data_IF_074121183200
#
_entry.id   IF_074121183200
#
_cell.length_a   1.000
_cell.length_b   1.000
_cell.length_c   1.000
_cell.angle_alpha   90.00
_cell.angle_beta   90.00
_cell.angle_gamma   90.00
#
_symmetry.space_group_name_H-M   'P 1'
#
loop_
_entity.id
_entity.type
_entity.pdbx_description
1 polymer ?
#
# COMPACT_ATOMS: atom_id res chain seq x y z
N UNK A 1 -76.35 -2.59 14.96
CA UNK A 1 -76.53 -3.94 15.96
C UNK A 1 -76.67 -5.17 14.67
N UNK A 2 -77.52 -6.24 15.34
CA UNK A 2 -77.23 -7.44 14.41
C UNK A 2 -78.04 -8.01 14.06
N UNK A 3 -78.41 -9.01 12.78
CA UNK A 3 -77.66 -10.23 12.33
C UNK A 3 -78.24 -10.35 11.47
N UNK A 4 -77.26 -11.66 10.31
CA UNK A 4 -78.02 -12.89 9.75
C UNK A 4 -78.93 -13.09 8.63
N UNK A 5 -78.51 -13.91 7.14
CA UNK A 5 -77.83 -14.87 7.19
C UNK A 5 -78.08 -15.45 6.15
N UNK A 6 -77.24 -16.26 5.37
CA UNK A 6 -77.01 -17.50 3.59
C UNK A 6 -77.84 -18.39 3.78
N UNK A 7 -77.81 -18.53 2.39
CA UNK A 7 -78.71 -20.34 2.00
C UNK A 7 -78.10 -20.62 1.05
N UNK A 8 -78.04 -22.18 0.52
CA UNK A 8 -77.25 -22.74 -0.61
C UNK A 8 -78.19 -23.87 -1.13
N UNK A 9 -78.07 -24.69 -2.22
CA UNK A 9 -76.72 -25.84 -2.90
C UNK A 9 -77.03 -25.91 -4.11
N UNK A 10 -76.55 -27.07 -4.91
CA UNK A 10 -76.39 -28.22 -6.41
C UNK A 10 -75.09 -27.77 -6.60
N UNK A 11 -74.68 -28.89 -7.62
CA UNK A 11 -75.13 -30.03 -8.55
C UNK A 11 -74.57 -30.67 -9.30
N UNK A 12 -75.10 -31.62 -10.48
CA UNK A 12 -74.30 -32.85 -10.91
C UNK A 12 -74.29 -33.09 -12.80
N UNK A 13 -73.60 -33.70 -13.18
CA UNK A 13 -73.42 -34.10 -14.43
C UNK A 13 -71.96 -34.93 -15.44
N UNK A 14 -71.78 -35.96 -15.69
CA UNK A 14 -70.81 -36.65 -16.50
C UNK A 14 -70.38 -37.43 -18.18
N UNK A 15 -69.61 -37.75 -18.53
CA UNK A 15 -69.33 -38.58 -19.96
C UNK A 15 -68.35 -38.49 -20.16
N UNK A 16 -67.74 -39.82 -21.22
CA UNK A 16 -66.93 -40.07 -21.88
C UNK A 16 -66.79 -41.18 -22.81
N UNK A 17 -66.11 -40.98 -23.79
CA UNK A 17 -66.04 -41.10 -25.25
C UNK A 17 -64.69 -41.31 -25.66
N UNK A 18 -64.00 -42.67 -26.47
CA UNK A 18 -63.10 -42.74 -26.89
C UNK A 18 -62.70 -43.24 -28.15
N UNK A 19 -61.81 -41.95 -28.86
CA UNK A 19 -61.60 -42.79 -30.23
C UNK A 19 -59.99 -43.27 -30.42
N UNK A 20 -59.64 -43.98 -31.71
CA UNK A 20 -58.56 -43.96 -32.85
C UNK A 20 -56.83 -43.89 -32.15
N UNK A 21 -56.73 -45.77 -32.53
CA UNK A 21 -55.18 -45.78 -32.56
C UNK A 21 -54.58 -44.79 -33.66
N UNK A 22 -53.30 -43.93 -33.53
CA UNK A 22 -52.74 -43.45 -34.15
C UNK A 22 -51.07 -44.29 -34.40
N UNK A 23 -50.68 -44.26 -35.66
CA UNK A 23 -49.34 -44.60 -36.23
C UNK A 23 -48.49 -43.50 -36.14
N UNK A 24 -47.81 -43.90 -35.03
CA UNK A 24 -46.32 -42.84 -34.56
C UNK A 24 -45.38 -42.75 -35.60
N UNK A 25 -45.18 -41.72 -36.22
CA UNK A 25 -43.95 -41.71 -36.57
C UNK A 25 -42.66 -41.26 -36.21
N UNK A 26 -41.60 -41.95 -37.10
CA UNK A 26 -40.04 -42.04 -35.86
C UNK A 26 -39.86 -40.66 -35.99
N UNK A 27 -39.74 -40.69 -34.64
CA UNK A 27 -38.85 -39.09 -33.98
C UNK A 27 -37.35 -39.20 -34.59
N UNK A 28 -36.81 -38.58 -35.52
CA UNK A 28 -35.47 -38.76 -36.21
C UNK A 28 -34.86 -37.95 -34.53
N UNK A 29 -34.03 -39.03 -34.29
CA UNK A 29 -33.38 -38.29 -32.77
C UNK A 29 -32.61 -36.92 -32.94
N UNK A 30 -32.35 -36.31 -31.97
CA UNK A 30 -32.09 -34.68 -31.62
C UNK A 30 -30.80 -34.62 -31.68
N UNK A 31 -29.66 -35.32 -32.58
CA UNK A 31 -28.32 -35.06 -32.86
C UNK A 31 -28.08 -33.98 -32.59
N UNK A 32 -28.69 -32.84 -33.51
CA UNK A 32 -28.47 -31.74 -33.18
C UNK A 32 -28.44 -30.76 -32.29
N UNK A 33 -29.24 -30.78 -31.30
CA UNK A 33 -29.25 -30.46 -29.54
C UNK A 33 -27.81 -30.96 -29.12
N UNK A 34 -27.41 -32.35 -29.17
CA UNK A 34 -26.18 -33.11 -28.88
C UNK A 34 -24.97 -32.24 -29.32
N UNK A 35 -24.83 -31.66 -30.61
CA UNK A 35 -24.08 -31.24 -30.79
C UNK A 35 -23.84 -29.72 -30.60
N UNK A 36 -24.99 -28.86 -30.63
CA UNK A 36 -25.21 -27.93 -29.68
C UNK A 36 -24.60 -27.72 -28.31
N UNK A 37 -24.82 -28.49 -27.86
CA UNK A 37 -24.77 -28.52 -26.56
C UNK A 37 -23.06 -28.68 -26.28
N UNK A 38 -22.27 -29.65 -27.01
CA UNK A 38 -21.33 -30.34 -26.94
C UNK A 38 -20.32 -29.01 -27.36
N UNK A 39 -20.68 -28.13 -28.65
CA UNK A 39 -19.90 -26.91 -28.79
C UNK A 39 -19.84 -25.92 -27.79
N UNK A 40 -20.79 -25.25 -27.72
CA UNK A 40 -20.84 -24.86 -25.94
C UNK A 40 -20.61 -25.26 -24.97
N UNK A 41 -20.56 -26.12 -24.29
CA UNK A 41 -19.24 -26.53 -23.59
C UNK A 41 -18.23 -26.96 -24.20
N UNK A 42 -17.72 -26.75 -25.22
CA UNK A 42 -16.45 -26.91 -25.60
C UNK A 42 -16.02 -24.99 -25.39
N UNK A 43 -16.77 -24.58 -26.28
CA UNK A 43 -16.42 -23.20 -26.11
C UNK A 43 -16.23 -22.36 -24.52
N UNK A 44 -17.20 -22.79 -23.73
CA UNK A 44 -16.78 -22.39 -22.04
C UNK A 44 -15.60 -22.79 -21.38
N UNK A 45 -14.96 -24.14 -21.74
CA UNK A 45 -14.15 -24.70 -21.38
C UNK A 45 -12.62 -24.23 -21.74
N UNK A 46 -12.73 -23.61 -23.08
CA UNK A 46 -11.94 -22.92 -23.62
C UNK A 46 -11.62 -21.63 -23.88
N UNK A 47 -12.58 -20.72 -23.24
CA UNK A 47 -12.95 -19.40 -22.73
C UNK A 47 -11.92 -19.59 -21.14
N UNK A 48 -12.44 -21.08 -20.58
CA UNK A 48 -11.26 -21.02 -18.95
C UNK A 48 -10.12 -21.21 -18.54
N UNK A 49 -9.63 -22.11 -19.68
CA UNK A 49 -8.12 -22.57 -19.71
C UNK A 49 -7.38 -20.87 -20.46
N UNK A 50 -8.39 -20.36 -21.83
CA UNK A 50 -7.25 -19.56 -22.33
C UNK A 50 -8.43 -17.87 -21.76
N UNK A 51 -7.75 -17.60 -20.01
CA UNK A 51 -8.29 -16.04 -20.31
C UNK A 51 -8.08 -15.14 -21.27
N UNK A 52 -9.16 -14.15 -22.10
CA UNK A 52 -7.98 -13.15 -22.71
C UNK A 52 -7.50 -11.98 -21.98
N UNK A 53 -5.88 -12.30 -21.97
CA UNK A 53 -5.13 -11.38 -21.59
C UNK A 53 -4.84 -10.08 -22.75
N UNK A 54 -6.18 -9.37 -23.04
CA UNK A 54 -5.80 -8.47 -23.38
C UNK A 54 -7.07 -7.60 -24.05
N UNK A 55 -7.30 -6.05 -23.28
CA UNK A 55 -8.66 -5.41 -22.54
C UNK A 55 -9.60 -5.48 -23.78
N UNK A 56 -9.22 -5.40 -24.71
CA UNK A 56 -10.26 -5.26 -25.77
C UNK A 56 -11.40 -6.01 -25.89
N UNK A 57 -11.25 -7.40 -25.25
CA UNK A 57 -12.29 -8.29 -25.20
C UNK A 57 -12.85 -8.03 -24.25
N UNK A 58 -12.91 -7.33 -23.25
CA UNK A 58 -13.35 -6.69 -21.81
C UNK A 58 -14.07 -5.36 -22.40
N UNK A 59 -13.62 -4.77 -22.93
CA UNK A 59 -14.09 -3.66 -23.58
C UNK A 59 -15.69 -4.26 -24.43
N UNK A 60 -15.49 -5.01 -24.97
CA UNK A 60 -16.89 -5.39 -26.51
C UNK A 60 -18.17 -6.45 -25.29
N UNK A 61 -18.16 -6.77 -24.03
CA UNK A 61 -18.80 -7.20 -23.60
C UNK A 61 -19.75 -6.25 -21.87
N UNK A 62 -18.73 -5.23 -21.54
CA UNK A 62 -19.16 -4.34 -20.79
C UNK A 62 -18.05 -3.38 -20.56
N UNK A 63 -18.28 -2.33 -21.06
CA UNK A 63 -17.57 -1.22 -21.16
C UNK A 63 -17.42 -0.05 -19.34
N UNK A 64 -18.70 -1.13 -19.13
CA UNK A 64 -18.79 -0.34 -17.58
C UNK A 64 -18.46 -1.06 -16.59
N UNK A 65 -18.76 -2.33 -16.60
CA UNK A 65 -18.06 -3.24 -15.64
C UNK A 65 -16.07 -3.31 -15.96
N UNK A 66 -15.86 -3.45 -17.29
CA UNK A 66 -14.00 -2.91 -17.17
C UNK A 66 -13.71 -1.78 -16.53
N UNK A 67 -14.36 -0.90 -16.52
CA UNK A 67 -13.16 0.49 -16.14
C UNK A 67 -12.94 0.11 -14.70
N UNK A 68 -14.77 0.04 -13.76
CA UNK A 68 -14.15 -0.59 -12.24
C UNK A 68 -12.88 -1.00 -12.11
N UNK A 69 -12.48 -2.25 -13.02
CA UNK A 69 -12.24 -3.39 -12.49
C UNK A 69 -10.33 -2.71 -12.96
N UNK A 70 -10.60 -1.48 -14.04
CA UNK A 70 -8.87 -1.15 -14.43
C UNK A 70 -8.54 -0.25 -13.25
N UNK A 71 -9.46 0.17 -12.46
CA UNK A 71 -9.44 1.57 -11.18
C UNK A 71 -9.00 0.58 -10.32
N UNK A 72 -9.41 -0.80 -9.99
CA UNK A 72 -8.85 -1.64 -8.95
C UNK A 72 -7.83 -2.31 -9.28
N UNK A 73 -7.06 -2.63 -10.92
CA UNK A 73 -5.71 -2.85 -11.11
C UNK A 73 -4.69 -2.05 -10.35
N UNK A 74 -3.51 -2.78 -9.92
CA UNK A 74 -2.15 -2.03 -9.76
C UNK A 74 -1.94 -1.28 -10.93
N UNK A 75 -1.42 -0.35 -10.92
CA UNK A 75 -0.53 0.29 -12.09
C UNK A 75 0.85 -0.47 -12.89
N UNK A 76 0.54 -0.39 -14.46
CA UNK A 76 1.38 -1.46 -14.79
C UNK A 76 2.67 -0.73 -14.54
N UNK A 77 3.47 -2.05 -14.40
CA UNK A 77 4.91 -1.77 -13.55
C UNK A 77 5.96 -1.53 -14.99
N UNK A 78 6.20 -0.05 -14.78
CA UNK A 78 6.55 1.00 -15.71
C UNK A 78 8.21 0.37 -15.39
N UNK A 79 9.16 0.83 -16.59
CA UNK A 79 10.20 0.47 -16.09
C UNK A 79 11.02 1.88 -15.62
N UNK A 80 11.99 1.02 -14.92
CA UNK A 80 13.27 1.35 -13.75
C UNK A 80 14.26 2.63 -14.44
N UNK A 81 14.20 3.41 -14.67
CA UNK A 81 15.45 4.25 -14.88
C UNK A 81 16.49 3.97 -14.43
N UNK A 82 18.20 3.69 -14.85
CA UNK A 82 19.33 3.54 -14.70
C UNK A 82 19.55 3.61 -13.13
N UNK A 83 19.14 4.96 -13.10
CA UNK A 83 19.46 5.29 -11.54
C UNK A 83 18.83 4.21 -10.45
N UNK A 84 17.35 4.63 -11.02
CA UNK A 84 16.69 3.59 -9.70
C UNK A 84 17.00 2.09 -9.59
N UNK A 85 17.39 1.58 -10.56
CA UNK A 85 18.22 0.06 -11.09
C UNK A 85 19.26 0.19 -9.60
N UNK A 86 20.27 1.35 -10.16
CA UNK A 86 21.52 1.13 -9.31
C UNK A 86 21.23 1.76 -7.80
N UNK A 87 20.12 2.19 -7.48
CA UNK A 87 19.68 2.60 -6.15
C UNK A 87 19.14 1.14 -5.19
N UNK A 88 18.46 0.82 -6.02
CA UNK A 88 18.02 -0.42 -5.75
C UNK A 88 18.97 -1.52 -5.37
N UNK A 89 20.11 -1.66 -6.43
CA UNK A 89 21.13 -2.44 -6.07
C UNK A 89 21.76 -2.35 -4.70
N UNK A 90 22.19 -1.09 -4.74
CA UNK A 90 23.14 -0.48 -3.44
C UNK A 90 21.94 -0.52 -2.15
N UNK A 91 21.21 -0.07 -2.12
CA UNK A 91 19.67 -0.90 -1.13
C UNK A 91 19.68 -2.04 -0.74
N UNK A 92 19.49 -2.93 -1.91
CA UNK A 92 20.12 -4.61 -1.34
C UNK A 92 20.93 -4.79 -0.66
N UNK A 93 22.31 -4.73 -1.46
CA UNK A 93 22.90 -4.90 -0.85
C UNK A 93 23.51 -4.43 0.62
N UNK A 94 23.22 -3.19 0.94
CA UNK A 94 22.97 -2.52 1.99
C UNK A 94 22.47 -3.63 3.32
N UNK A 95 21.07 -3.61 2.86
CA UNK A 95 19.66 -4.57 3.30
C UNK A 95 20.93 -6.24 3.73
N UNK A 96 21.30 -6.82 2.79
CA UNK A 96 21.75 -8.05 2.46
C UNK A 96 23.26 -8.10 3.51
N UNK A 97 23.72 -6.82 3.84
CA UNK A 97 25.14 -6.64 4.74
C UNK A 97 24.75 -7.04 6.15
N UNK A 98 26.06 -7.81 6.93
CA UNK A 98 25.53 -8.40 7.99
C UNK A 98 25.93 -6.71 9.09
N UNK A 99 24.84 -6.84 10.09
CA UNK A 99 24.91 -5.96 11.36
C UNK A 99 26.17 -5.33 11.69
N UNK A 100 27.15 -4.46 11.87
CA UNK A 100 28.15 -4.04 12.33
C UNK A 100 28.10 -3.87 13.92
N UNK A 101 28.74 -4.95 14.55
CA UNK A 101 28.83 -4.99 15.85
C UNK A 101 29.67 -3.87 16.29
N UNK A 102 29.16 -2.68 16.78
CA UNK A 102 29.87 -1.75 17.52
C UNK A 102 30.01 -2.27 18.95
N UNK A 103 31.45 -1.86 19.21
CA UNK A 103 32.11 -2.27 20.53
C UNK A 103 31.45 -1.06 21.73
N UNK A 104 31.25 -0.01 21.34
CA UNK A 104 30.78 1.44 22.21
C UNK A 104 29.70 2.00 21.67
N UNK A 105 28.48 0.92 21.93
CA UNK A 105 27.73 1.65 21.04
C UNK A 105 26.58 3.22 21.71
N UNK A 106 26.29 3.44 21.27
CA UNK A 106 25.89 5.71 21.22
C UNK A 106 24.56 5.58 20.92
N UNK A 107 23.80 6.67 21.31
CA UNK A 107 22.88 7.31 20.65
C UNK A 107 23.19 8.64 20.32
N UNK A 108 22.17 8.43 18.99
CA UNK A 108 23.03 10.07 18.14
C UNK A 108 21.36 10.91 18.57
N UNK A 109 22.08 11.95 19.43
CA UNK A 109 21.15 13.41 19.53
C UNK A 109 21.19 14.14 18.68
N UNK A 110 19.85 14.59 17.42
CA UNK A 110 20.07 15.30 16.43
C UNK A 110 18.67 16.28 16.42
N UNK A 111 19.37 17.52 16.66
CA UNK A 111 18.88 18.41 17.03
C UNK A 111 18.26 19.34 15.78
N UNK A 112 16.66 19.50 15.73
CA UNK A 112 16.45 20.76 14.77
C UNK A 112 15.96 21.76 15.08
N UNK A 113 16.97 23.03 15.15
CA UNK A 113 16.79 24.58 15.95
C UNK A 113 16.30 25.49 14.52
N UNK A 114 15.48 26.60 14.94
CA UNK A 114 16.16 27.77 14.26
C UNK A 114 17.10 28.28 14.37
N UNK A 115 18.17 27.98 15.83
CA UNK A 115 18.93 29.03 16.19
C UNK A 115 19.86 28.26 17.00
N UNK A 116 19.96 28.87 18.42
CA UNK A 116 20.75 28.53 19.63
C UNK A 116 19.90 26.75 20.48
N UNK A 117 20.13 26.22 20.87
CA UNK A 117 19.83 25.30 21.54
C UNK A 117 18.91 25.30 22.62
N UNK A 118 17.58 25.39 22.68
CA UNK A 118 16.63 25.29 24.17
C UNK A 118 17.32 24.56 25.38
N UNK A 119 17.17 25.19 26.46
CA UNK A 119 17.44 24.41 28.03
C UNK A 119 19.19 23.56 27.41
N UNK A 120 20.57 24.52 26.85
CA UNK A 120 21.37 23.59 26.52
C UNK A 120 22.22 23.68 28.31
N UNK A 121 21.54 24.36 29.03
CA UNK A 121 22.21 23.83 30.36
C UNK A 121 21.57 22.30 31.02
N UNK A 122 20.39 21.79 30.72
CA UNK A 122 20.17 20.89 31.21
C UNK A 122 20.73 19.78 30.12
N UNK A 123 20.55 19.97 29.06
CA UNK A 123 21.24 19.05 28.32
C UNK A 123 22.61 18.85 29.02
N UNK A 124 23.68 19.53 29.15
CA UNK A 124 24.72 19.47 29.39
C UNK A 124 24.48 18.63 31.31
N UNK A 125 23.98 19.08 31.61
CA UNK A 125 23.90 18.30 32.85
C UNK A 125 23.25 16.84 32.53
N UNK A 126 22.54 16.89 31.44
CA UNK A 126 22.01 15.07 31.12
C UNK A 126 23.15 14.21 30.53
N UNK A 127 23.99 15.17 29.67
CA UNK A 127 24.98 14.49 28.96
C UNK A 127 26.69 14.35 30.13
N UNK A 128 26.46 14.80 31.09
CA UNK A 128 27.77 14.93 32.15
C UNK A 128 27.72 13.38 32.66
N UNK A 129 29.29 13.27 32.61
CA UNK A 129 29.44 11.62 33.16
C UNK A 129 28.71 10.44 31.83
N UNK A 130 28.60 10.64 30.92
CA UNK A 130 27.65 9.72 30.09
C UNK A 130 29.20 9.94 28.29
N UNK A 131 30.28 10.43 28.85
CA UNK A 131 31.03 10.60 27.72
C UNK A 131 31.64 9.41 26.71
N UNK A 132 31.22 9.24 25.52
CA UNK A 132 31.53 8.19 24.96
C UNK A 132 30.49 7.18 24.85
N UNK A 133 29.34 7.61 25.22
CA UNK A 133 28.01 6.75 25.09
C UNK A 133 27.03 7.35 24.20
N UNK A 134 27.04 8.75 23.81
CA UNK A 134 26.31 9.11 22.75
C UNK A 134 27.25 9.97 21.83
N UNK A 135 26.54 10.65 20.43
CA UNK A 135 27.31 11.63 19.93
C UNK A 135 25.79 12.71 19.51
N UNK A 136 26.40 13.75 19.35
CA UNK A 136 25.72 15.30 19.16
C UNK A 136 25.64 15.89 17.50
N UNK A 137 24.66 15.83 17.06
CA UNK A 137 24.76 16.55 15.57
C UNK A 137 23.27 17.76 15.84
N UNK A 138 23.72 18.99 15.54
CA UNK A 138 22.96 19.87 15.47
C UNK A 138 22.44 20.87 14.21
N UNK A 139 21.47 21.24 13.86
CA UNK A 139 20.60 21.62 12.42
C UNK A 139 19.98 22.70 13.16
N UNK A 140 20.49 23.92 12.43
CA UNK A 140 20.83 25.38 13.37
C UNK A 140 20.46 26.38 11.89
N UNK A 141 18.92 26.41 11.73
CA UNK A 141 18.15 26.73 10.45
C UNK A 141 17.97 28.44 10.07
N UNK A 142 18.44 29.46 10.71
CA UNK A 142 18.31 30.60 10.39
C UNK A 142 19.04 31.27 10.98
N UNK A 143 19.76 31.01 12.60
CA UNK A 143 20.54 31.52 13.07
C UNK A 143 22.18 30.85 13.43
N UNK A 144 23.36 31.21 13.24
CA UNK A 144 24.45 30.66 13.68
C UNK A 144 24.30 30.50 15.60
N UNK A 145 24.29 29.52 15.63
CA UNK A 145 24.45 29.33 17.13
C UNK A 145 25.46 29.54 18.02
N UNK A 146 25.53 30.19 18.96
CA UNK A 146 26.63 30.45 19.77
C UNK A 146 26.54 29.44 21.24
N UNK A 147 27.29 28.41 21.16
CA UNK A 147 27.20 27.39 22.43
C UNK A 147 28.14 27.32 23.59
N UNK A 148 27.94 27.55 24.60
CA UNK A 148 28.45 27.48 25.68
C UNK A 148 29.02 26.06 26.31
N UNK A 149 28.47 25.11 26.50
CA UNK A 149 28.82 23.38 26.77
C UNK A 149 29.65 23.11 25.88
N UNK A 150 30.21 22.16 26.18
CA UNK A 150 31.51 21.68 25.43
C UNK A 150 30.92 20.90 24.37
N UNK A 151 29.72 19.87 24.83
CA UNK A 151 29.04 18.99 23.94
C UNK A 151 28.75 19.54 22.59
N UNK A 152 27.97 20.43 22.34
CA UNK A 152 27.68 21.27 21.39
C UNK A 152 28.93 21.90 20.43
N UNK A 153 29.94 22.39 21.20
CA UNK A 153 31.12 23.02 20.38
C UNK A 153 31.22 22.25 18.69
N UNK A 154 31.26 22.86 18.29
CA UNK A 154 31.68 22.75 16.49
C UNK A 154 30.44 21.29 15.84
N UNK A 155 29.26 21.46 16.33
CA UNK A 155 28.26 20.14 16.06
C UNK A 155 27.02 20.69 15.54
N UNK A 156 27.43 22.07 14.89
CA UNK A 156 26.77 22.15 14.14
C UNK A 156 27.51 21.26 12.38
N UNK A 157 25.74 21.39 11.86
CA UNK A 157 25.64 20.83 10.27
C UNK A 157 24.74 21.92 9.55
N UNK A 158 25.49 22.75 8.84
CA UNK A 158 25.32 23.68 7.97
C UNK A 158 24.04 23.54 6.70
N UNK A 159 22.98 23.89 6.29
CA UNK A 159 22.18 23.60 4.99
C UNK A 159 21.89 24.69 4.58
N UNK A 160 21.25 24.48 3.41
CA UNK A 160 19.82 26.02 2.98
C UNK A 160 18.73 25.99 4.49
N UNK A 161 18.66 27.39 4.50
CA UNK A 161 17.21 27.68 5.76
C UNK A 161 16.19 26.82 5.83
N UNK A 162 15.05 26.32 6.87
CA UNK A 162 14.11 25.28 7.05
C UNK A 162 12.64 26.59 7.41
N UNK A 163 12.33 26.03 6.70
CA UNK A 163 10.60 26.38 6.64
C UNK A 163 9.60 25.27 7.35
N UNK A 164 9.13 25.34 8.24
CA UNK A 164 8.17 24.77 8.78
C UNK A 164 6.87 24.26 7.71
N UNK A 165 6.90 23.01 7.91
CA UNK A 165 5.68 22.08 7.10
C UNK A 165 5.90 22.15 5.53
N UNK A 166 7.76 22.55 5.39
CA UNK A 166 7.88 22.71 3.93
C UNK A 166 9.12 21.30 3.82
N UNK A 167 9.24 21.24 2.61
CA UNK A 167 10.19 20.41 2.88
C UNK A 167 11.50 19.63 3.06
N UNK A 168 12.24 21.66 2.61
CA UNK A 168 13.05 21.52 3.38
C UNK A 168 13.45 21.28 5.17
N UNK A 169 12.60 20.72 5.76
CA UNK A 169 12.61 20.28 6.96
C UNK A 169 12.84 18.75 6.89
N UNK A 170 12.12 18.26 5.98
CA UNK A 170 12.63 16.59 5.51
C UNK A 170 14.33 16.68 4.61
N UNK A 171 14.59 17.64 4.22
CA UNK A 171 16.01 17.54 3.74
C UNK A 171 17.16 17.81 4.57
N UNK A 172 16.42 18.87 5.97
CA UNK A 172 17.63 19.02 7.45
C UNK A 172 17.58 17.65 7.82
N UNK A 173 16.43 17.07 8.49
CA UNK A 173 16.32 15.76 8.95
C UNK A 173 16.90 14.92 8.41
N UNK A 174 16.73 14.55 7.33
CA UNK A 174 17.72 13.87 6.36
C UNK A 174 19.40 13.91 6.22
N UNK A 175 19.40 15.11 6.64
CA UNK A 175 21.03 15.78 6.34
C UNK A 175 21.83 15.24 7.66
N UNK A 176 20.76 15.50 8.69
CA UNK A 176 21.28 14.99 10.16
C UNK A 176 21.08 13.62 10.53
N UNK A 177 20.61 12.94 9.84
CA UNK A 177 20.94 11.57 9.72
C UNK A 177 21.82 10.67 9.34
N UNK A 178 22.20 11.20 7.90
CA UNK A 178 23.71 11.00 6.87
C UNK A 178 24.35 11.84 7.91
N UNK A 179 24.61 12.56 8.87
CA UNK A 179 25.76 12.55 9.52
C UNK A 179 25.71 11.69 10.54
N UNK A 180 24.39 11.09 11.12
CA UNK A 180 24.66 10.21 12.06
C UNK A 180 25.18 9.40 12.05
N UNK A 181 24.70 8.54 10.76
CA UNK A 181 25.00 7.40 10.17
C UNK A 181 26.37 7.05 9.90
N UNK A 182 27.64 8.36 9.85
CA UNK A 182 28.74 8.38 9.46
C UNK A 182 29.82 7.50 10.86
N UNK A 183 28.69 7.69 11.95
CA UNK A 183 29.91 6.93 13.17
C UNK A 183 29.15 5.56 13.18
N UNK A 184 29.35 4.23 12.81
CA UNK A 184 29.16 3.26 13.16
C UNK A 184 29.03 2.59 14.71
N UNK A 185 29.24 3.56 15.63
CA UNK A 185 28.79 3.22 16.85
C UNK A 185 27.56 3.39 17.16
N UNK A 186 27.24 4.32 16.36
CA UNK A 186 25.48 4.87 16.49
C UNK A 186 24.39 4.03 16.55
N UNK A 187 23.60 3.16 17.24
CA UNK A 187 22.58 2.54 17.15
C UNK A 187 21.27 2.67 17.25
N UNK A 188 21.58 4.03 18.11
CA UNK A 188 20.30 4.42 18.31
C UNK A 188 19.77 6.25 17.85
N UNK A 189 18.95 6.61 17.32
CA UNK A 189 18.37 8.04 16.33
C UNK A 189 17.50 8.51 17.46
N UNK A 190 17.69 9.65 17.99
CA UNK A 190 16.85 10.50 18.55
C UNK A 190 17.02 11.97 17.95
N UNK A 191 16.10 12.29 17.10
CA UNK A 191 15.68 13.47 16.58
C UNK A 191 14.62 14.29 17.85
N UNK A 192 15.20 15.87 17.62
CA UNK A 192 14.47 16.17 18.49
C UNK A 192 14.65 18.31 17.82
N UNK A 193 12.90 18.39 18.57
CA UNK A 193 12.91 19.81 17.98
C UNK A 193 12.43 20.72 18.82
N UNK A 194 12.35 21.80 18.74
CA UNK A 194 12.09 23.18 19.88
C UNK A 194 10.53 23.20 19.82
N UNK A 195 10.09 22.26 19.28
CA UNK A 195 8.54 22.69 19.15
C UNK A 195 7.67 20.96 18.51
#
# INVERSE_FOLDING_TARGET
MKVAKEWRFGSMGDTKILPGSRHRSPLKRPIWIILMVSFVSLFLVCAYIYPPNSDVACYVFSSRGCKVLTDWLPPPKRELTDEEIISRVVVRDILDTPPVESKNPKIAFMFLTPGSLPFEKLWDMFFSGNEGRFSVYIHASKEKPVHVSPYFLNREIHSSPVTWGAFSMVDAERRLLAYALKDPDNLHFVLLSDR
#
